data_IF_179739403022
#
_entry.id   IF_179739403022
#
_cell.length_a   1.000
_cell.length_b   1.000
_cell.length_c   1.000
_cell.angle_alpha   90.00
_cell.angle_beta   90.00
_cell.angle_gamma   90.00
#
_symmetry.space_group_name_H-M   'P 1'
#
loop_
_entity.id
_entity.type
_entity.pdbx_description
1 polymer ?
#
# COMPACT_ATOMS: atom_id res chain seq x y z
N UNK A 1 21.88 44.54 57.85
CA UNK A 1 20.75 43.42 57.48
C UNK A 1 20.44 43.84 56.40
N UNK A 2 20.89 45.45 55.52
CA UNK A 2 20.51 45.42 54.06
C UNK A 2 21.78 44.64 53.06
N UNK A 3 22.47 45.04 53.22
CA UNK A 3 23.94 44.08 52.57
C UNK A 3 23.82 42.06 52.40
N UNK A 4 22.82 41.93 53.59
CA UNK A 4 22.64 40.64 53.14
C UNK A 4 21.33 40.67 52.47
N UNK A 5 20.47 40.82 52.14
CA UNK A 5 18.93 41.13 51.68
C UNK A 5 19.45 40.64 50.02
N UNK A 6 20.38 42.04 49.42
CA UNK A 6 20.90 42.39 48.03
C UNK A 6 21.83 41.00 47.58
N UNK A 7 22.78 40.37 48.88
CA UNK A 7 23.35 39.62 48.08
C UNK A 7 22.00 37.88 48.10
N UNK A 8 21.50 37.85 48.94
CA UNK A 8 20.26 36.94 48.73
C UNK A 8 19.47 36.92 47.53
N UNK A 9 18.78 37.98 47.34
CA UNK A 9 18.23 38.46 46.15
C UNK A 9 18.87 38.31 44.71
N UNK A 10 20.60 38.76 44.52
CA UNK A 10 21.51 38.45 43.43
C UNK A 10 21.59 36.93 43.44
N UNK A 11 21.79 35.70 44.05
CA UNK A 11 22.22 34.07 44.42
C UNK A 11 20.34 33.56 44.15
N UNK A 12 18.67 34.28 44.48
CA UNK A 12 18.08 33.81 43.48
C UNK A 12 18.22 34.13 41.86
N UNK A 13 18.02 35.49 41.46
CA UNK A 13 18.00 35.76 40.36
C UNK A 13 19.30 35.15 39.58
N UNK A 14 20.47 34.80 39.64
CA UNK A 14 21.39 33.43 39.25
C UNK A 14 21.21 32.13 39.23
N UNK A 15 19.95 31.71 40.04
CA UNK A 15 19.24 30.67 40.00
C UNK A 15 18.41 30.16 39.14
N UNK A 16 17.47 31.79 39.13
CA UNK A 16 16.29 31.87 37.99
C UNK A 16 16.52 31.71 36.68
N UNK A 17 18.08 32.21 36.30
CA UNK A 17 18.38 32.36 35.00
C UNK A 17 19.16 31.01 34.80
N UNK A 18 19.64 30.10 35.22
CA UNK A 18 19.97 28.97 35.35
C UNK A 18 18.94 27.78 34.87
N UNK A 19 18.01 28.10 35.49
CA UNK A 19 16.88 27.36 35.27
C UNK A 19 16.16 27.78 34.18
N UNK A 20 15.66 29.08 33.80
CA UNK A 20 15.06 29.44 32.43
C UNK A 20 15.93 29.22 31.52
N UNK A 21 17.54 28.98 31.26
CA UNK A 21 18.56 28.46 30.28
C UNK A 21 18.46 27.21 29.90
N UNK A 22 18.22 26.06 31.21
CA UNK A 22 17.81 24.56 31.50
C UNK A 22 16.18 24.32 30.33
N UNK A 23 15.53 25.40 30.87
CA UNK A 23 14.12 24.65 30.30
C UNK A 23 14.56 25.18 28.68
N UNK A 24 14.57 27.03 28.29
CA UNK A 24 14.68 26.67 26.75
C UNK A 24 15.57 25.85 26.30
N UNK A 25 17.17 25.10 26.66
CA UNK A 25 17.50 24.32 25.84
C UNK A 25 16.80 22.82 26.02
N UNK A 26 16.14 22.47 27.07
CA UNK A 26 15.24 21.39 27.01
C UNK A 26 13.99 21.56 26.21
N UNK A 27 13.70 22.67 25.84
CA UNK A 27 12.24 22.92 24.69
C UNK A 27 13.12 22.86 22.93
N UNK A 28 14.10 23.34 22.73
CA UNK A 28 14.74 22.97 21.76
C UNK A 28 15.06 21.98 20.98
N UNK A 29 15.60 20.47 22.53
CA UNK A 29 15.53 19.31 22.28
C UNK A 29 14.15 18.90 21.95
N UNK A 30 13.22 19.18 22.78
CA UNK A 30 11.69 18.55 22.29
C UNK A 30 11.14 18.75 20.72
N UNK A 31 11.56 19.82 20.53
CA UNK A 31 11.46 20.34 19.42
C UNK A 31 11.84 19.53 18.35
N UNK A 32 13.04 19.43 18.43
CA UNK A 32 13.75 18.71 17.29
C UNK A 32 13.61 17.77 17.55
N UNK A 33 13.03 17.09 18.64
CA UNK A 33 12.32 15.34 19.06
C UNK A 33 11.20 15.27 18.33
N UNK A 34 10.29 16.41 18.72
CA UNK A 34 9.06 16.08 17.62
C UNK A 34 8.91 16.39 16.30
N UNK A 35 10.17 17.07 15.94
CA UNK A 35 9.95 17.45 14.31
C UNK A 35 10.67 15.87 14.06
N UNK A 36 11.70 15.21 13.97
CA UNK A 36 11.90 13.98 13.85
C UNK A 36 11.13 13.10 13.62
N UNK A 37 9.72 12.99 14.69
CA UNK A 37 8.98 11.69 14.61
C UNK A 37 7.97 12.02 13.70
N UNK A 38 7.30 13.52 13.82
CA UNK A 38 6.72 14.17 12.87
C UNK A 38 7.19 13.68 11.11
N UNK A 39 8.78 14.11 10.96
CA UNK A 39 8.65 13.59 9.90
C UNK A 39 9.24 11.74 9.26
N UNK A 40 9.54 11.07 10.15
CA UNK A 40 9.18 9.68 10.50
C UNK A 40 7.73 8.93 9.76
N UNK A 41 6.86 9.90 10.75
CA UNK A 41 5.58 9.33 10.34
C UNK A 41 4.89 9.46 9.16
N UNK A 42 5.27 10.86 8.55
CA UNK A 42 4.84 11.63 7.17
C UNK A 42 6.09 10.31 5.99
N UNK A 43 7.28 10.05 6.53
CA UNK A 43 8.02 9.07 5.49
C UNK A 43 7.02 7.55 5.45
N UNK A 44 6.54 7.26 6.97
CA UNK A 44 5.89 5.83 6.66
C UNK A 44 4.12 6.12 6.02
N UNK A 45 3.74 7.12 5.87
CA UNK A 45 2.45 7.28 5.49
C UNK A 45 2.61 7.41 4.14
N UNK A 46 3.62 8.09 3.49
CA UNK A 46 4.11 8.44 2.17
C UNK A 46 4.08 6.77 1.41
N UNK A 47 5.15 5.98 2.61
CA UNK A 47 5.40 5.32 1.83
C UNK A 47 4.30 4.21 1.78
N UNK A 48 3.20 3.74 2.98
CA UNK A 48 2.02 2.78 2.60
C UNK A 48 1.14 3.84 1.53
N UNK A 49 0.54 4.64 1.64
CA UNK A 49 0.26 5.47 0.52
C UNK A 49 0.57 5.00 -0.90
N UNK A 50 1.91 4.96 -1.44
CA UNK A 50 2.68 4.29 -2.84
C UNK A 50 2.08 2.80 -2.72
N UNK A 51 2.09 2.12 -1.87
CA UNK A 51 1.52 1.02 -1.44
C UNK A 51 0.13 0.76 -1.86
N UNK A 52 -0.44 1.77 -1.34
CA UNK A 52 -2.03 1.47 -2.01
C UNK A 52 -2.15 2.06 -2.97
N UNK A 53 -1.66 2.56 -3.66
CA UNK A 53 -1.78 2.85 -5.43
C UNK A 53 -1.49 1.60 -5.87
N UNK A 54 -0.32 0.66 -5.55
CA UNK A 54 0.30 -0.01 -6.32
C UNK A 54 -1.18 -0.99 -6.11
N UNK A 55 -1.93 -1.51 -5.17
CA UNK A 55 -2.85 -2.13 -4.41
C UNK A 55 -3.96 -2.34 -4.85
N UNK A 56 -4.42 -0.23 -5.79
CA UNK A 56 -5.56 0.14 -6.74
C UNK A 56 -5.32 -0.74 -8.22
N UNK A 57 -4.26 -0.58 -8.66
CA UNK A 57 -3.56 -0.80 -9.53
C UNK A 57 -3.54 -2.38 -10.08
N UNK A 58 -3.55 -3.41 -9.54
CA UNK A 58 -3.49 -4.85 -9.04
C UNK A 58 -5.19 -4.95 -9.24
N UNK A 59 -5.99 -4.24 -8.66
CA UNK A 59 -7.23 -4.32 -8.70
C UNK A 59 -7.87 -4.33 -9.91
N UNK A 60 -7.45 -2.88 -10.23
CA UNK A 60 -7.89 -2.37 -11.70
C UNK A 60 -7.74 -3.82 -12.66
N UNK A 61 -6.05 -4.04 -13.17
CA UNK A 61 -5.76 -4.84 -13.71
C UNK A 61 -6.16 -6.28 -13.55
N UNK A 62 -6.61 -6.87 -12.42
CA UNK A 62 -6.87 -7.92 -11.86
C UNK A 62 -9.16 -8.35 -12.85
N UNK A 63 -9.48 -7.07 -12.69
CA UNK A 63 -10.78 -7.08 -13.34
C UNK A 63 -10.83 -6.79 -14.71
N UNK A 64 -9.61 -6.24 -15.42
CA UNK A 64 -9.81 -5.89 -16.66
C UNK A 64 -9.36 -6.88 -17.44
N UNK A 65 -8.26 -8.23 -17.14
CA UNK A 65 -7.87 -8.70 -18.09
C UNK A 65 -8.78 -10.21 -18.31
N UNK A 66 -9.54 -10.62 -17.68
CA UNK A 66 -10.56 -11.69 -17.65
C UNK A 66 -11.54 -10.94 -18.65
N UNK A 67 -11.62 -9.95 -18.60
CA UNK A 67 -12.74 -8.90 -19.75
C UNK A 67 -12.55 -8.92 -20.43
N UNK A 68 -11.15 -8.85 -21.11
CA UNK A 68 -10.52 -8.56 -22.36
C UNK A 68 -10.98 -10.38 -23.13
N UNK A 69 -10.78 -11.22 -22.34
CA UNK A 69 -10.96 -12.40 -23.00
C UNK A 69 -12.49 -12.83 -22.98
N UNK A 70 -13.39 -12.60 -22.16
CA UNK A 70 -14.64 -12.51 -22.41
C UNK A 70 -15.39 -11.72 -23.36
N UNK A 71 -14.64 -10.58 -23.66
CA UNK A 71 -15.09 -9.59 -24.64
C UNK A 71 -14.39 -10.48 -26.44
N UNK A 72 -13.32 -10.81 -26.27
CA UNK A 72 -12.70 -11.72 -27.21
C UNK A 72 -13.69 -12.73 -27.90
N UNK A 73 -14.41 -13.67 -27.05
CA UNK A 73 -14.92 -14.75 -26.92
C UNK A 73 -16.47 -14.61 -27.22
N UNK A 74 -17.05 -13.46 -27.35
CA UNK A 74 -18.10 -13.21 -27.66
C UNK A 74 -18.13 -12.37 -28.74
N UNK A 75 -17.13 -11.45 -29.07
CA UNK A 75 -17.21 -10.31 -30.36
C UNK A 75 -15.70 -10.72 -31.46
N UNK A 76 -15.21 -11.71 -30.96
CA UNK A 76 -14.19 -12.34 -31.98
C UNK A 76 -13.49 -11.20 -32.63
N UNK A 77 -13.55 -10.03 -31.89
CA UNK A 77 -12.46 -8.80 -32.03
C UNK A 77 -11.33 -8.76 -31.96
N UNK A 78 -10.71 -8.86 -32.44
CA UNK A 78 -8.52 -9.01 -32.47
C UNK A 78 -7.98 -8.60 -31.45
N UNK A 79 -8.62 -7.17 -31.20
CA UNK A 79 -8.47 -5.65 -30.51
C UNK A 79 -8.14 -6.42 -29.03
N UNK A 80 -9.38 -6.61 -28.63
CA UNK A 80 -9.05 -7.75 -27.05
C UNK A 80 -8.14 -8.56 -27.01
N UNK A 81 -7.94 -9.54 -27.67
CA UNK A 81 -7.33 -10.55 -27.75
C UNK A 81 -5.30 -9.58 -27.59
N UNK A 82 -5.24 -8.57 -28.26
CA UNK A 82 -3.94 -8.12 -28.66
C UNK A 82 -3.49 -6.93 -27.15
N UNK A 83 -4.98 -6.83 -26.99
CA UNK A 83 -4.45 -5.76 -25.54
C UNK A 83 -4.68 -6.70 -24.26
N UNK A 84 -5.06 -8.08 -24.52
CA UNK A 84 -5.13 -9.22 -23.28
C UNK A 84 -3.11 -9.26 -23.54
N UNK A 85 -2.89 -9.80 -24.56
CA UNK A 85 -1.27 -10.32 -24.59
C UNK A 85 -0.27 -9.04 -24.36
N UNK A 86 -0.72 -7.68 -24.41
CA UNK A 86 -0.20 -6.84 -24.44
C UNK A 86 -0.10 -6.94 -22.21
N UNK A 87 -1.04 -6.68 -22.07
CA UNK A 87 -1.08 -6.85 -20.87
C UNK A 87 -0.12 -7.92 -19.94
N UNK A 88 -0.09 -9.54 -20.52
CA UNK A 88 0.67 -10.32 -20.31
C UNK A 88 2.02 -10.77 -20.38
N UNK A 89 2.44 -10.47 -21.65
CA UNK A 89 3.62 -10.67 -22.01
C UNK A 89 4.70 -9.62 -22.52
N UNK A 90 4.26 -8.03 -22.72
CA UNK A 90 4.51 -7.03 -22.99
C UNK A 90 4.98 -6.19 -21.90
N UNK A 91 4.02 -6.15 -20.66
CA UNK A 91 3.77 -5.20 -19.93
C UNK A 91 4.12 -6.16 -18.65
N UNK A 92 3.61 -6.95 -18.38
CA UNK A 92 3.79 -8.31 -17.48
C UNK A 92 2.82 -7.42 -16.13
N UNK A 93 2.01 -6.73 -16.43
CA UNK A 93 1.73 -5.53 -15.36
C UNK A 93 1.69 -6.29 -13.74
N UNK A 94 0.31 -7.10 -13.92
CA UNK A 94 0.34 -7.98 -12.93
C UNK A 94 1.48 -8.69 -12.06
N UNK A 95 2.25 -9.09 -12.63
CA UNK A 95 3.33 -9.86 -12.42
C UNK A 95 4.53 -8.91 -11.20
N UNK A 96 5.18 -7.83 -12.49
CA UNK A 96 5.61 -6.54 -11.79
C UNK A 96 4.85 -5.63 -10.96
N UNK A 97 3.44 -5.73 -10.74
CA UNK A 97 2.79 -5.15 -9.45
C UNK A 97 3.58 -5.60 -7.76
N UNK A 98 2.63 -7.15 -8.40
CA UNK A 98 3.08 -8.14 -7.44
C UNK A 98 4.64 -8.08 -6.88
N UNK A 99 5.26 -8.42 -7.79
CA UNK A 99 7.17 -7.84 -7.40
C UNK A 99 7.13 -7.04 -7.04
N UNK A 100 6.63 -5.60 -7.17
CA UNK A 100 7.12 -4.76 -6.00
C UNK A 100 6.48 -4.59 -4.69
N UNK A 101 5.13 -5.31 -4.70
CA UNK A 101 4.79 -5.60 -3.47
C UNK A 101 5.42 -6.39 -2.34
N UNK A 102 6.34 -7.76 -3.07
CA UNK A 102 6.51 -8.44 -2.51
C UNK A 102 7.80 -8.12 -1.68
N UNK A 103 7.94 -6.84 -2.21
CA UNK A 103 9.78 -6.68 -1.00
C UNK A 103 8.99 -6.13 0.27
N UNK A 104 7.76 -6.06 0.42
CA UNK A 104 7.25 -5.51 1.75
C UNK A 104 6.83 -7.25 2.34
N UNK A 105 7.91 -7.68 3.14
CA UNK A 105 7.68 -8.95 3.97
C UNK A 105 6.51 -9.49 4.50
N UNK A 106 5.46 -8.28 5.20
CA UNK A 106 4.16 -8.25 6.07
C UNK A 106 3.14 -9.00 5.18
N UNK A 107 3.43 -9.51 3.95
CA UNK A 107 1.91 -9.04 3.11
C UNK A 107 2.48 -10.35 2.08
N UNK A 108 3.79 -10.54 2.05
CA UNK A 108 4.63 -11.95 0.82
C UNK A 108 3.34 -13.11 0.92
N UNK A 109 2.78 -13.56 2.07
CA UNK A 109 1.80 -15.17 2.31
C UNK A 109 0.56 -14.25 1.33
N UNK A 110 0.05 -13.52 1.59
CA UNK A 110 -0.83 -13.05 0.94
C UNK A 110 -1.07 -12.76 -0.92
N UNK A 111 0.40 -11.97 -0.88
CA UNK A 111 0.54 -11.86 -2.32
C UNK A 111 0.83 -13.17 -3.54
N UNK A 112 1.26 -14.13 -2.46
CA UNK A 112 1.37 -15.44 -3.27
C UNK A 112 0.04 -15.74 -3.43
N UNK A 113 -0.84 -15.89 -2.42
CA UNK A 113 -2.47 -16.19 -2.59
C UNK A 113 -2.88 -15.94 -3.90
N UNK A 114 -2.65 -14.58 -3.84
CA UNK A 114 -3.29 -13.92 -5.10
C UNK A 114 -2.61 -13.99 -6.22
N UNK A 115 -1.45 -14.62 -6.61
CA UNK A 115 -0.42 -14.79 -7.77
C UNK A 115 -1.25 -16.48 -8.14
N UNK A 116 -1.06 -17.04 -7.13
CA UNK A 116 -1.38 -18.38 -7.42
C UNK A 116 -3.48 -18.38 -7.97
N UNK A 117 -3.73 -17.36 -7.50
CA UNK A 117 -5.48 -17.36 -7.91
C UNK A 117 -5.33 -17.14 -9.32
N UNK A 118 -4.36 -15.90 -9.32
CA UNK A 118 -4.16 -15.38 -11.12
C UNK A 118 -3.34 -16.31 -11.84
N UNK A 119 -2.76 -16.62 -11.45
CA UNK A 119 -2.12 -17.94 -12.35
C UNK A 119 -2.95 -18.95 -12.85
N UNK A 120 -4.36 -19.65 -12.01
CA UNK A 120 -4.98 -20.61 -12.07
C UNK A 120 -5.84 -19.91 -13.48
N UNK A 121 -6.58 -18.72 -13.19
CA UNK A 121 -7.23 -17.97 -13.89
C UNK A 121 -6.84 -18.05 -15.82
N UNK A 122 -5.57 -17.74 -15.72
CA UNK A 122 -4.77 -17.54 -16.25
C UNK A 122 -4.42 -18.94 -17.66
N UNK A 123 -4.54 -19.92 -16.66
CA UNK A 123 -4.24 -21.34 -17.50
C UNK A 123 -5.43 -21.99 -17.64
N UNK A 124 -6.86 -20.94 -17.31
CA UNK A 124 -8.54 -21.53 -18.02
C UNK A 124 -8.73 -20.65 -19.42
N UNK A 125 -7.91 -19.23 -19.18
CA UNK A 125 -8.30 -18.83 -20.28
C UNK A 125 -7.52 -19.10 -21.25
N UNK A 126 -6.37 -19.69 -21.32
CA UNK A 126 -5.63 -20.44 -21.91
C UNK A 126 -5.96 -21.79 -22.73
N UNK A 127 -6.33 -22.11 -21.99
CA UNK A 127 -7.34 -23.40 -22.59
C UNK A 127 -8.36 -23.07 -23.15
N UNK A 128 -9.19 -22.04 -23.07
CA UNK A 128 -10.17 -21.41 -23.56
C UNK A 128 -9.99 -21.07 -24.62
N UNK A 129 -8.55 -20.50 -24.87
CA UNK A 129 -8.28 -19.92 -26.26
C UNK A 129 -7.98 -20.86 -27.31
N UNK A 130 -6.97 -22.00 -26.35
CA UNK A 130 -6.76 -23.12 -27.40
C UNK A 130 -7.90 -23.97 -28.09
N UNK A 131 -8.99 -23.94 -27.22
CA UNK A 131 -10.30 -24.83 -27.97
C UNK A 131 -10.53 -23.73 -28.92
N UNK A 132 -11.07 -22.25 -28.65
CA UNK A 132 -11.36 -21.76 -29.76
C UNK A 132 -10.20 -21.75 -31.12
N UNK A 133 -9.20 -21.53 -31.14
CA UNK A 133 -8.19 -21.58 -31.90
C UNK A 133 -8.09 -22.72 -33.08
N UNK A 134 -8.52 -24.02 -31.76
CA UNK A 134 -8.74 -25.03 -32.55
C UNK A 134 -9.95 -25.39 -33.74
N UNK A 135 -10.72 -25.10 -33.02
CA UNK A 135 -11.70 -24.81 -33.71
C UNK A 135 -11.86 -24.13 -34.98
N UNK A 136 -11.29 -23.06 -35.08
CA UNK A 136 -11.20 -22.41 -36.05
C UNK A 136 -10.34 -22.20 -37.01
N UNK A 137 -9.59 -24.00 -37.00
CA UNK A 137 -8.42 -24.24 -37.66
C UNK A 137 -6.99 -23.39 -37.56
N UNK A 138 -6.99 -22.06 -36.92
CA UNK A 138 -5.79 -21.38 -36.94
C UNK A 138 -4.60 -21.87 -36.40
N UNK A 139 -3.58 -21.81 -37.76
CA UNK A 139 -2.26 -22.15 -37.46
C UNK A 139 -1.47 -22.17 -36.25
N UNK A 140 -0.73 -23.02 -35.67
CA UNK A 140 0.02 -22.77 -34.27
C UNK A 140 1.20 -21.91 -34.71
N UNK A 141 1.73 -21.92 -36.17
CA UNK A 141 2.30 -20.69 -36.15
C UNK A 141 2.50 -19.07 -36.18
N UNK A 142 0.76 -18.82 -36.01
CA UNK A 142 0.67 -17.58 -35.72
C UNK A 142 0.20 -17.34 -34.58
N UNK A 143 -0.39 -18.93 -33.57
CA UNK A 143 -1.12 -18.80 -32.06
C UNK A 143 0.34 -17.93 -31.32
N UNK A 144 -0.05 -17.12 -30.00
CA UNK A 144 0.99 -17.32 -29.28
C UNK A 144 1.67 -18.13 -28.24
N UNK A 145 2.99 -18.25 -28.10
CA UNK A 145 3.52 -19.96 -28.09
C UNK A 145 3.08 -20.26 -26.58
N UNK A 146 2.42 -19.41 -25.34
CA UNK A 146 1.86 -20.31 -24.67
C UNK A 146 0.49 -20.91 -24.84
N UNK A 147 -0.08 -20.49 -25.63
CA UNK A 147 -1.30 -21.37 -26.18
C UNK A 147 -1.14 -22.45 -27.07
N UNK A 148 -0.09 -22.52 -28.09
CA UNK A 148 0.69 -23.41 -28.70
C UNK A 148 1.15 -24.27 -27.89
N UNK A 149 1.78 -24.04 -27.19
CA UNK A 149 2.21 -25.07 -25.64
C UNK A 149 1.25 -25.71 -25.00
N UNK A 150 0.01 -25.13 -24.89
CA UNK A 150 -0.88 -26.05 -24.39
C UNK A 150 -1.68 -27.00 -25.12
N UNK A 151 -1.50 -28.04 -24.11
CA UNK A 151 -1.91 -28.95 -25.10
C UNK A 151 -3.74 -29.42 -24.47
N UNK A 152 -4.14 -30.03 -24.79
CA UNK A 152 -6.26 -29.95 -24.85
C UNK A 152 -5.53 -31.42 -24.20
N UNK A 153 -6.97 -31.68 -23.30
CA UNK A 153 -6.79 -33.48 -23.11
C UNK A 153 -7.68 -34.09 -24.17
N UNK A 154 -7.34 -35.28 -24.37
CA UNK A 154 -7.28 -36.33 -24.95
C UNK A 154 -8.97 -36.49 -25.68
N UNK A 155 -10.08 -36.05 -24.75
CA UNK A 155 -11.33 -35.76 -24.34
C UNK A 155 -11.68 -34.51 -25.52
N UNK A 156 -10.73 -33.49 -25.35
CA UNK A 156 -11.06 -31.85 -26.14
C UNK A 156 -10.45 -32.49 -27.33
N UNK A 157 -9.71 -32.95 -27.64
CA UNK A 157 -9.03 -33.19 -28.85
C UNK A 157 -9.63 -33.63 -29.97
N UNK A 158 -10.65 -34.24 -29.44
CA UNK A 158 -11.67 -35.35 -30.35
C UNK A 158 -12.90 -34.66 -30.40
N UNK A 159 -12.72 -33.63 -29.81
CA UNK A 159 -14.44 -32.89 -29.73
C UNK A 159 -14.41 -32.05 -31.07
N UNK A 160 -15.80 -32.46 -31.60
CA UNK A 160 -16.32 -30.96 -32.81
C UNK A 160 -16.19 -29.82 -32.73
N UNK A 161 -15.73 -28.97 -33.58
CA UNK A 161 -15.47 -27.73 -33.57
C UNK A 161 -16.34 -26.92 -32.84
N UNK A 162 -18.14 -27.07 -32.74
CA UNK A 162 -18.91 -26.51 -32.28
C UNK A 162 -18.87 -27.04 -30.64
N UNK A 163 -18.43 -28.19 -30.63
CA UNK A 163 -18.28 -28.75 -29.03
C UNK A 163 -17.16 -27.93 -28.61
N UNK A 164 -16.31 -27.51 -29.10
CA UNK A 164 -15.19 -26.67 -28.93
C UNK A 164 -15.29 -25.47 -28.26
N UNK A 165 -15.87 -24.97 -29.47
CA UNK A 165 -16.87 -23.50 -28.75
C UNK A 165 -17.52 -23.33 -27.74
N UNK A 166 -18.31 -24.58 -27.82
CA UNK A 166 -19.71 -24.52 -26.16
C UNK A 166 -18.69 -24.68 -25.75
N UNK A 167 -17.98 -25.76 -25.17
CA UNK A 167 -16.66 -26.15 -24.21
C UNK A 167 -15.51 -24.79 -23.94
N UNK A 168 -15.34 -23.75 -24.56
CA UNK A 168 -14.79 -22.56 -24.16
C UNK A 168 -15.55 -21.72 -23.61
N UNK A 169 -16.82 -21.39 -23.73
CA UNK A 169 -17.81 -20.69 -23.60
C UNK A 169 -18.20 -21.21 -21.84
N UNK A 170 -18.46 -22.51 -22.02
CA UNK A 170 -19.18 -22.61 -20.72
C UNK A 170 -17.73 -23.15 -19.48
N UNK A 171 -16.50 -23.25 -19.97
CA UNK A 171 -15.51 -22.60 -18.60
C UNK A 171 -15.61 -21.83 -18.26
N UNK A 172 -15.77 -20.52 -19.70
CA UNK A 172 -14.75 -19.13 -18.83
C UNK A 172 -16.38 -18.26 -18.32
N UNK A 173 -17.86 -18.87 -18.77
CA UNK A 173 -18.76 -18.33 -17.65
C UNK A 173 -19.16 -18.95 -17.01
N UNK A 174 -18.34 -20.64 -16.68
CA UNK A 174 -18.62 -21.65 -15.87
C UNK A 174 -18.90 -20.56 -14.35
N UNK A 175 -19.70 -20.99 -13.02
CA UNK A 175 -19.46 -20.55 -11.90
C UNK A 175 -18.12 -20.76 -11.30
N UNK A 176 -17.95 -21.46 -11.96
CA UNK A 176 -15.83 -22.20 -11.18
C UNK A 176 -15.16 -20.77 -11.43
N UNK A 177 -15.13 -20.43 -12.59
CA UNK A 177 -14.21 -19.29 -13.34
C UNK A 177 -14.84 -17.96 -12.47
N UNK A 178 -16.39 -17.73 -12.49
CA UNK A 178 -16.37 -16.46 -11.40
C UNK A 178 -15.91 -16.58 -10.00
N UNK A 179 -15.79 -18.24 -9.65
CA UNK A 179 -15.86 -17.91 -8.14
C UNK A 179 -14.13 -17.93 -7.83
N UNK A 180 -13.09 -18.30 -9.03
CA UNK A 180 -11.97 -17.78 -8.63
C UNK A 180 -11.26 -16.39 -9.11
N UNK A 181 -12.02 -15.71 -9.77
CA UNK A 181 -12.37 -13.95 -10.22
C UNK A 181 -12.44 -13.79 -8.78
N UNK A 182 -13.55 -14.51 -8.01
CA UNK A 182 -14.17 -13.37 -6.89
C UNK A 182 -12.80 -13.96 -5.75
N UNK A 183 -12.58 -14.99 -5.71
CA UNK A 183 -11.47 -15.32 -5.07
C UNK A 183 -10.20 -14.18 -4.83
N UNK A 184 -9.76 -14.24 -6.06
CA UNK A 184 -8.56 -13.02 -6.51
C UNK A 184 -9.00 -11.75 -6.08
N UNK A 185 -10.24 -11.29 -6.42
CA UNK A 185 -10.90 -10.32 -5.71
C UNK A 185 -10.81 -9.61 -4.26
N UNK A 186 -11.30 -10.72 -3.33
CA UNK A 186 -11.59 -11.53 -2.03
C UNK A 186 -10.13 -10.92 -1.50
N UNK A 187 -8.79 -11.77 -2.22
CA UNK A 187 -8.11 -11.72 -1.47
C UNK A 187 -7.09 -10.44 -1.59
N UNK A 188 -7.16 -9.65 -3.03
CA UNK A 188 -7.04 -8.22 -2.72
C UNK A 188 -7.74 -7.14 -1.79
N UNK A 189 -8.67 -7.79 -1.75
CA UNK A 189 -9.79 -7.04 -1.11
C UNK A 189 -9.05 -7.07 0.57
N UNK A 190 -8.78 -8.23 1.19
CA UNK A 190 -8.23 -8.44 1.98
C UNK A 190 -6.97 -7.86 2.22
N UNK A 191 -5.93 -7.81 1.41
CA UNK A 191 -4.70 -7.23 1.63
C UNK A 191 -4.93 -5.61 1.78
N UNK A 192 -5.50 -4.83 1.08
CA UNK A 192 -6.39 -3.49 1.20
C UNK A 192 -6.31 -3.11 2.66
N UNK A 193 -7.24 -4.45 3.29
CA UNK A 193 -7.79 -4.31 4.58
C UNK A 193 -7.10 -4.28 5.45
N UNK A 194 -5.83 -5.01 5.17
CA UNK A 194 -4.59 -5.03 5.89
C UNK A 194 -3.40 -4.15 5.96
N UNK A 195 -3.15 -3.56 4.70
CA UNK A 195 -2.70 -2.18 4.25
C UNK A 195 -3.20 -1.45 5.70
N UNK A 196 -4.82 -1.17 5.34
CA UNK A 196 -5.72 -0.22 6.03
C UNK A 196 -5.23 0.26 7.69
N UNK A 197 -5.29 -1.15 8.33
CA UNK A 197 -5.32 -1.47 9.47
C UNK A 197 -3.56 -0.98 9.90
N UNK A 198 -2.54 -1.77 8.88
CA UNK A 198 -1.54 -1.04 9.25
C UNK A 198 -0.95 0.46 9.01
N UNK A 199 -1.72 1.07 8.29
CA UNK A 199 -2.00 2.33 8.14
C UNK A 199 -2.53 3.51 9.57
N UNK A 200 -3.38 2.97 9.86
CA UNK A 200 -4.20 3.13 11.18
C UNK A 200 -3.66 3.08 12.02
N UNK A 201 -2.71 2.05 12.99
CA UNK A 201 -1.70 1.56 13.79
C UNK A 201 -0.43 2.63 13.56
N UNK A 202 -0.04 2.78 12.28
CA UNK A 202 1.43 3.84 12.06
C UNK A 202 0.53 5.04 12.33
N UNK A 203 -0.36 5.35 12.73
CA UNK A 203 -0.78 7.41 12.63
C UNK A 203 -1.37 6.81 14.36
N UNK A 204 -2.17 5.79 14.77
CA UNK A 204 -2.13 6.34 15.81
C UNK A 204 -1.12 6.27 17.10
N UNK A 205 0.10 5.26 16.82
CA UNK A 205 0.85 5.28 17.65
C UNK A 205 1.95 6.15 17.62
N UNK A 206 2.19 7.04 16.19
CA UNK A 206 2.85 8.15 16.13
C UNK A 206 2.09 9.23 16.98
N UNK A 207 0.68 9.51 16.81
CA UNK A 207 0.14 10.62 17.36
C UNK A 207 0.35 10.74 18.47
N UNK A 208 -0.23 9.40 19.22
CA UNK A 208 0.03 9.44 21.02
C UNK A 208 1.18 9.71 21.63
N UNK A 209 2.63 9.53 20.47
CA UNK A 209 4.02 9.54 21.20
C UNK A 209 4.28 11.49 20.66
N UNK A 210 3.72 11.85 19.84
CA UNK A 210 3.44 12.94 19.63
C UNK A 210 3.17 14.36 20.14
N UNK A 211 1.75 13.62 21.05
CA UNK A 211 1.04 14.77 21.90
C UNK A 211 1.38 14.69 23.02
N UNK A 212 2.09 13.63 23.82
CA UNK A 212 2.42 13.69 24.70
C UNK A 212 3.96 14.68 24.79
N UNK A 213 5.01 14.83 23.47
CA UNK A 213 5.95 15.55 23.65
C UNK A 213 5.55 16.69 23.21
N UNK A 214 4.32 17.43 22.67
CA UNK A 214 3.68 18.63 22.34
C UNK A 214 3.37 19.16 23.45
N UNK A 215 2.43 18.38 24.07
CA UNK A 215 2.05 18.70 25.41
C UNK A 215 3.08 19.49 26.86
N UNK A 216 3.88 18.16 26.45
CA UNK A 216 5.42 18.47 27.74
C UNK A 216 6.03 19.43 26.90
N UNK A 217 6.23 20.27 25.61
CA UNK A 217 6.80 20.84 25.09
C UNK A 217 5.98 23.10 25.74
N UNK A 218 4.73 22.69 25.88
CA UNK A 218 3.61 23.29 25.93
C UNK A 218 3.89 23.69 27.65
N UNK A 219 4.10 23.06 28.29
CA UNK A 219 3.98 23.44 29.64
C UNK A 219 5.31 24.09 30.26
N UNK A 220 6.40 23.06 29.47
CA UNK A 220 7.24 23.56 29.72
C UNK A 220 7.24 25.25 29.68
N UNK A 221 7.03 25.95 28.30
CA UNK A 221 6.85 27.34 28.01
C UNK A 221 6.22 27.84 28.99
N UNK A 222 5.10 27.41 29.00
CA UNK A 222 4.43 28.43 30.26
C UNK A 222 5.17 28.33 31.47
N UNK A 223 5.81 27.79 32.06
CA UNK A 223 6.66 28.03 33.00
C UNK A 223 7.99 28.94 33.17
N UNK A 224 8.50 28.31 31.48
CA UNK A 224 9.49 29.69 31.30
C UNK A 224 9.46 30.87 31.38
N UNK A 225 8.12 31.36 30.61
CA UNK A 225 7.23 32.76 30.63
C UNK A 225 7.14 33.17 32.03
N UNK A 226 6.33 32.38 33.28
CA UNK A 226 6.44 32.60 34.51
C UNK A 226 7.79 32.73 34.87
N UNK A 227 8.57 32.10 34.77
CA UNK A 227 10.16 32.70 35.56
C UNK A 227 10.64 33.43 35.11
N UNK A 228 10.64 34.00 33.72
CA UNK A 228 10.55 35.38 32.96
C UNK A 228 9.85 36.61 33.79
N UNK A 229 8.87 36.17 33.55
CA UNK A 229 7.82 37.40 34.41
C UNK A 229 8.63 37.69 35.81
N UNK A 230 8.67 36.50 36.60
CA UNK A 230 9.14 36.71 38.22
C UNK A 230 10.65 37.60 38.03
N UNK A 231 10.88 36.74 37.22
CA UNK A 231 12.67 37.72 37.41
C UNK A 231 12.43 39.54 37.10
N UNK A 232 11.80 39.67 36.06
CA UNK A 232 10.72 40.77 35.37
C UNK A 232 10.60 41.84 36.87
N UNK A 233 9.60 41.27 37.35
CA UNK A 233 9.10 41.47 38.64
C UNK A 233 9.91 41.78 39.57
N UNK A 234 11.03 41.12 39.85
CA UNK A 234 11.64 41.11 40.85
C UNK A 234 12.90 42.52 40.76
N UNK A 235 13.13 42.80 39.53
CA UNK A 235 14.27 43.52 39.10
C UNK A 235 13.25 45.22 38.94
N UNK A 236 12.13 44.91 38.44
CA UNK A 236 11.17 46.10 38.55
C UNK A 236 10.79 47.00 40.07
N UNK A 237 10.51 45.74 41.16
CA UNK A 237 10.56 46.14 42.98
C UNK A 237 11.67 47.00 43.12
N UNK A 238 12.96 46.45 42.46
CA UNK A 238 14.45 46.70 42.49
C UNK A 238 14.56 48.24 42.45
N UNK A 239 13.67 48.89 41.43
CA UNK A 239 13.83 50.15 40.63
C UNK A 239 12.68 51.61 42.19
#
# INVERSE_FOLDING_TARGET
MAITRDAQKRKIATILWSLAFFIAALNLVLMLVINIQVHRIVQRVISVGKLHTQIMELTNVSNLIPGLIQKYVFTMDSRYLQEYWRQLETEHVFDRILAQLSQYTPYTSVLKKIKASDDKLRLQEIAVLKLIFSAYHIPEEVIHPKIAAYRLSGAQEIMTDAEKLQTARDILFSVNHEKELQNTQRTIQYLKKLLDEHLQSTIVAGRRVTHFFVATLITLSIFLVLIIASILWLRLIDK
#
